data_IF_988796341902
#
_entry.id   IF_988796341902
#
_cell.length_a   1.000
_cell.length_b   1.000
_cell.length_c   1.000
_cell.angle_alpha   90.00
_cell.angle_beta   90.00
_cell.angle_gamma   90.00
#
_symmetry.space_group_name_H-M   'P 1'
#
loop_
_entity.id
_entity.type
_entity.pdbx_description
1 polymer ?
#
# COMPACT_ATOMS: atom_id res chain seq x y z
N UNK A 1 -21.64 -1.01 -16.06
CA UNK A 1 -21.75 0.66 -15.29
C UNK A 1 -21.47 0.92 -14.39
N UNK A 2 -21.58 0.27 -13.13
CA UNK A 2 -21.39 1.18 -11.99
C UNK A 2 -19.96 0.89 -11.87
N UNK A 3 -18.88 -0.07 -12.43
CA UNK A 3 -17.51 0.15 -12.15
C UNK A 3 -17.20 1.06 -12.57
N UNK A 4 -17.68 1.78 -13.84
CA UNK A 4 -17.27 3.26 -14.22
C UNK A 4 -17.53 4.25 -13.13
N UNK A 5 -18.71 4.16 -13.20
CA UNK A 5 -18.84 5.25 -12.18
C UNK A 5 -18.47 5.56 -10.57
N UNK A 6 -18.01 3.88 -10.35
CA UNK A 6 -17.08 3.76 -8.88
C UNK A 6 -15.57 4.51 -9.31
N UNK A 7 -15.28 4.42 -10.83
CA UNK A 7 -13.52 4.68 -10.84
C UNK A 7 -14.03 6.01 -11.18
N UNK A 8 -14.71 6.55 -11.97
CA UNK A 8 -14.49 8.10 -11.72
C UNK A 8 -14.72 9.15 -10.54
N UNK A 9 -16.02 8.91 -9.86
CA UNK A 9 -16.24 9.21 -8.38
C UNK A 9 -14.91 9.04 -7.75
N UNK A 10 -14.08 7.72 -7.71
CA UNK A 10 -12.33 7.63 -7.29
C UNK A 10 -11.87 8.90 -7.70
N UNK A 11 -11.55 8.90 -9.28
CA UNK A 11 -10.97 10.24 -9.71
C UNK A 11 -11.15 11.77 -9.42
N UNK A 12 -12.53 11.56 -9.14
CA UNK A 12 -12.73 12.80 -8.93
C UNK A 12 -12.64 13.58 -7.12
N UNK A 13 -12.42 11.95 -6.65
CA UNK A 13 -12.60 12.39 -5.05
C UNK A 13 -10.72 12.46 -4.69
N UNK A 14 -9.89 11.82 -5.62
CA UNK A 14 -8.46 12.20 -5.63
C UNK A 14 -7.92 13.49 -6.29
N UNK A 15 -8.82 13.95 -7.37
CA UNK A 15 -8.33 14.88 -8.28
C UNK A 15 -8.39 16.46 -6.92
N UNK A 16 -9.60 16.40 -6.21
CA UNK A 16 -9.98 17.27 -4.94
C UNK A 16 -9.34 17.20 -3.75
N UNK A 17 -8.24 16.37 -4.09
CA UNK A 17 -6.86 16.21 -2.51
C UNK A 17 -7.99 15.22 -1.33
N UNK A 18 -8.95 14.16 -1.96
CA UNK A 18 -9.65 13.74 -0.81
C UNK A 18 -8.60 12.28 -0.51
N UNK A 19 -8.74 12.29 0.72
CA UNK A 19 -7.62 11.32 1.34
C UNK A 19 -5.80 12.22 1.46
N UNK A 20 -5.97 12.96 1.38
CA UNK A 20 -4.67 13.61 1.52
C UNK A 20 -4.42 13.42 3.17
N UNK A 21 -4.88 13.94 4.18
CA UNK A 21 -4.51 13.14 5.56
C UNK A 21 -4.21 11.94 6.00
N UNK A 22 -5.33 11.36 5.27
CA UNK A 22 -5.18 9.73 5.57
C UNK A 22 -4.04 9.35 4.80
N UNK A 23 -3.63 9.80 3.58
CA UNK A 23 -2.53 9.57 2.90
C UNK A 23 -0.94 10.04 4.23
N UNK A 24 -0.62 10.85 4.29
CA UNK A 24 0.05 11.20 5.07
C UNK A 24 0.42 10.69 6.23
N UNK A 25 -1.13 9.96 6.88
CA UNK A 25 -1.08 8.96 7.91
C UNK A 25 -0.31 7.17 7.53
N UNK A 26 -0.61 7.42 6.36
CA UNK A 26 -0.01 5.99 5.72
C UNK A 26 1.61 6.05 5.04
N UNK A 27 1.80 6.94 4.67
CA UNK A 27 3.06 7.41 4.05
C UNK A 27 4.05 7.07 4.99
N UNK A 28 4.09 6.04 5.80
CA UNK A 28 4.91 5.95 7.20
C UNK A 28 6.40 5.73 7.03
N UNK A 29 6.87 5.24 6.21
CA UNK A 29 8.43 5.15 5.27
C UNK A 29 8.11 5.28 3.74
N UNK A 30 9.32 5.88 3.08
CA UNK A 30 9.65 5.81 1.86
C UNK A 30 10.97 5.32 1.40
N UNK A 31 10.82 4.61 0.26
CA UNK A 31 12.37 3.77 -0.26
C UNK A 31 11.66 4.52 -1.91
N UNK A 32 13.14 4.46 -2.61
CA UNK A 32 12.64 5.10 -4.41
C UNK A 32 13.46 3.96 -5.28
N UNK A 33 12.62 2.87 -5.36
CA UNK A 33 13.13 1.62 -6.47
C UNK A 33 13.17 2.55 -7.50
N UNK A 34 13.76 2.36 -8.14
CA UNK A 34 14.16 2.81 -9.48
C UNK A 34 13.41 1.58 -10.67
N UNK A 35 12.14 1.68 -10.54
CA UNK A 35 11.49 0.32 -10.95
C UNK A 35 10.23 0.69 -11.55
N UNK A 36 9.84 -0.03 -12.58
CA UNK A 36 8.23 -0.14 -12.89
C UNK A 36 7.22 -1.01 -12.32
N UNK A 37 6.11 -0.62 -12.29
CA UNK A 37 5.07 -1.43 -11.45
C UNK A 37 4.80 -2.71 -11.53
N UNK A 38 5.25 -3.13 -12.51
CA UNK A 38 5.48 -4.87 -13.13
C UNK A 38 6.57 -5.30 -12.51
N UNK A 39 7.57 -4.70 -12.89
CA UNK A 39 8.89 -5.46 -11.88
C UNK A 39 9.31 -5.44 -9.85
N UNK A 40 7.83 -4.09 -9.84
CA UNK A 40 7.60 -3.68 -8.31
C UNK A 40 6.93 -5.55 -7.78
N UNK A 41 5.70 -5.59 -8.12
CA UNK A 41 4.89 -6.70 -8.25
C UNK A 41 5.72 -7.47 -8.22
N UNK A 42 6.47 -8.08 -9.35
CA UNK A 42 7.17 -9.28 -9.78
C UNK A 42 8.37 -9.90 -8.49
N UNK A 43 9.12 -8.38 -8.19
CA UNK A 43 9.88 -9.23 -7.14
C UNK A 43 9.22 -8.95 -5.34
N UNK A 44 8.15 -8.56 -5.54
CA UNK A 44 7.66 -8.72 -3.90
C UNK A 44 6.37 -10.06 -3.85
N UNK A 45 6.46 -10.49 -4.84
CA UNK A 45 5.71 -12.41 -4.95
C UNK A 45 6.88 -13.28 -4.02
N UNK A 46 7.91 -12.98 -3.88
CA UNK A 46 8.27 -13.80 -3.56
C UNK A 46 8.25 -14.13 -1.90
N UNK A 47 8.53 -12.52 -1.54
CA UNK A 47 8.56 -12.00 -0.35
C UNK A 47 6.51 -12.31 0.70
N UNK A 48 5.57 -12.79 -0.43
CA UNK A 48 4.41 -13.06 -0.15
C UNK A 48 3.33 -11.75 -0.75
N UNK A 49 3.99 -10.84 -1.03
CA UNK A 49 2.97 -9.65 -1.52
C UNK A 49 2.12 -10.43 -2.78
N UNK A 50 1.05 -10.03 -2.59
CA UNK A 50 0.01 -9.98 -3.88
C UNK A 50 -0.57 -8.72 -4.02
N UNK A 51 -1.38 -8.60 -5.48
CA UNK A 51 -1.64 -6.90 -5.40
C UNK A 51 -2.95 -6.82 -5.13
N UNK A 52 -3.42 -5.42 -4.94
CA UNK A 52 -4.46 -5.53 -4.19
C UNK A 52 -5.40 -4.38 -4.96
N UNK A 53 -6.15 -4.77 -5.89
CA UNK A 53 -6.76 -4.38 -6.81
C UNK A 53 -7.81 -3.30 -6.47
N UNK A 54 -8.02 -3.11 -4.93
CA UNK A 54 -9.18 -2.38 -4.37
C UNK A 54 -8.54 -1.10 -3.37
N UNK A 55 -7.11 -1.11 -3.64
CA UNK A 55 -6.63 -0.21 -2.54
C UNK A 55 -5.95 1.19 -3.21
N UNK A 56 -5.87 1.25 -4.18
CA UNK A 56 -5.18 2.64 -5.17
C UNK A 56 -6.24 3.97 -5.02
N UNK A 57 -6.49 4.03 -3.61
CA UNK A 57 -6.87 5.29 -3.03
C UNK A 57 -6.03 6.49 -3.20
N UNK A 58 -5.12 6.72 -3.66
CA UNK A 58 -4.29 8.12 -3.10
C UNK A 58 -3.53 8.63 -4.61
N UNK A 59 -3.47 10.16 -4.18
CA UNK A 59 -2.65 10.90 -6.31
C UNK A 59 -1.53 10.05 -6.40
N UNK A 60 -1.62 9.70 -7.61
CA UNK A 60 -0.14 9.25 -7.99
C UNK A 60 0.07 7.86 -8.12
N UNK A 61 -0.69 7.03 -7.47
CA UNK A 61 -0.45 5.70 -6.82
C UNK A 61 -0.89 4.43 -7.90
N UNK A 62 0.49 4.10 -8.61
CA UNK A 62 0.11 3.29 -9.56
C UNK A 62 0.37 1.87 -9.44
N UNK A 63 0.82 1.31 -8.24
CA UNK A 63 0.81 -0.52 -7.59
C UNK A 63 -0.02 0.02 -6.38
N UNK A 64 -0.13 -1.15 -5.77
CA UNK A 64 -0.51 -1.76 -4.43
C UNK A 64 -0.50 -3.28 -4.06
N UNK A 65 0.60 -3.91 -3.03
CA UNK A 65 0.43 -5.14 -2.99
C UNK A 65 0.45 -4.83 -1.37
N UNK A 66 -0.31 -6.06 -1.25
CA UNK A 66 -0.22 -6.90 0.39
C UNK A 66 0.01 -7.77 1.02
N UNK A 67 0.51 -8.27 1.86
CA UNK A 67 0.84 -9.33 2.47
C UNK A 67 0.22 -9.66 3.69
N UNK A 68 -0.28 -10.72 4.54
CA UNK A 68 -0.81 -11.02 5.52
C UNK A 68 0.58 -11.38 6.55
N UNK A 69 0.91 -10.77 7.40
CA UNK A 69 1.47 -11.04 8.67
C UNK A 69 1.64 -12.33 9.32
N UNK A 70 2.12 -12.66 9.65
CA UNK A 70 2.98 -14.42 10.14
C UNK A 70 1.48 -14.34 11.52
N UNK A 71 1.44 -13.36 12.65
CA UNK A 71 0.34 -13.70 13.62
C UNK A 71 -0.67 -13.26 12.77
N UNK A 72 -0.94 -13.70 11.40
CA UNK A 72 -2.46 -14.12 10.78
C UNK A 72 -3.47 -13.03 11.39
N UNK A 73 -2.93 -11.74 11.86
CA UNK A 73 -3.63 -10.67 12.37
C UNK A 73 -3.85 -9.65 11.75
N UNK A 74 -2.58 -9.39 11.00
CA UNK A 74 -2.26 -8.09 10.65
C UNK A 74 -1.79 -8.33 9.14
N UNK A 75 -1.58 -7.37 8.14
CA UNK A 75 -1.08 -6.90 6.86
C UNK A 75 -0.28 -5.93 6.80
N UNK A 76 0.55 -6.08 5.82
CA UNK A 76 1.56 -5.32 5.34
C UNK A 76 0.96 -4.69 4.14
N UNK A 77 1.14 -3.70 4.15
CA UNK A 77 1.02 -2.26 2.59
C UNK A 77 2.06 -1.79 2.11
N UNK A 78 1.88 -2.02 0.44
CA UNK A 78 3.25 -1.05 0.08
C UNK A 78 2.39 -0.57 -1.28
N UNK A 79 2.80 0.24 -1.40
CA UNK A 79 2.00 1.68 -2.62
C UNK A 79 3.40 1.84 -3.51
N UNK A 80 3.13 1.79 -4.94
CA UNK A 80 3.92 2.43 -5.34
C UNK A 80 3.29 3.68 -6.08
N UNK A 81 4.43 4.73 -6.38
CA UNK A 81 3.67 6.09 -6.99
C UNK A 81 4.60 6.23 -8.07
N UNK A 82 3.93 6.83 -8.72
CA UNK A 82 4.56 7.73 -10.62
C UNK A 82 5.62 8.11 -10.44
N UNK A 83 6.37 8.61 -9.62
CA UNK A 83 7.26 9.23 -9.19
C UNK A 83 8.54 8.66 -8.47
N UNK A 84 8.48 7.09 -8.24
CA UNK A 84 8.97 6.06 -8.25
C UNK A 84 9.22 5.93 -6.27
N UNK A 85 8.36 6.47 -5.77
CA UNK A 85 8.31 6.64 -4.47
C UNK A 85 7.40 5.35 -4.08
N UNK A 86 8.45 4.11 -3.07
CA UNK A 86 7.29 3.21 -2.72
C UNK A 86 7.05 3.75 -0.56
N UNK A 87 5.81 3.51 -0.61
CA UNK A 87 5.85 3.40 1.03
C UNK A 87 4.64 2.05 1.43
N UNK A 88 4.55 2.19 2.37
CA UNK A 88 3.78 1.32 3.38
C UNK A 88 3.39 1.26 4.85
N UNK A 89 2.86 0.20 5.01
CA UNK A 89 2.70 0.18 6.83
C UNK A 89 2.48 -0.95 7.37
N UNK A 90 2.26 -1.05 8.38
CA UNK A 90 1.52 -2.68 8.62
C UNK A 90 0.05 -1.97 9.52
N UNK A 91 -0.86 -2.92 9.58
CA UNK A 91 -1.71 -2.64 10.33
C UNK A 91 -2.73 -3.88 10.50
N UNK A 92 -3.65 -3.79 11.00
CA UNK A 92 -5.08 -4.89 11.30
C UNK A 92 -5.37 -5.64 9.87
N UNK A 93 -5.52 -6.55 9.71
CA UNK A 93 -6.36 -7.42 8.18
C UNK A 93 -7.46 -6.99 8.28
N UNK A 94 -7.89 -6.32 7.01
CA UNK A 94 -9.10 -5.78 6.63
C UNK A 94 -10.31 -6.96 6.79
N UNK A 95 -9.82 -7.89 6.51
CA UNK A 95 -10.82 -9.18 6.14
C UNK A 95 -11.53 -10.29 7.21
N UNK A 96 -10.65 -9.59 8.36
CA UNK A 96 -10.66 -10.26 9.34
C UNK A 96 -11.48 -9.45 10.59
N UNK A 97 -10.71 -8.15 10.65
CA UNK A 97 -10.74 -7.61 11.74
C UNK A 97 -11.30 -5.82 11.36
N UNK A 98 -11.97 -5.57 10.40
CA UNK A 98 -12.84 -4.48 9.83
C UNK A 98 -12.63 -3.31 10.70
N UNK A 99 -12.90 -3.90 11.93
CA UNK A 99 -13.75 -2.62 13.07
C UNK A 99 -12.30 -2.04 13.60
N UNK A 100 -10.99 -2.76 13.62
CA UNK A 100 -10.08 -2.50 14.44
C UNK A 100 -9.45 -1.81 13.16
N UNK A 101 -9.35 -1.98 12.04
CA UNK A 101 -8.30 -1.85 10.97
C UNK A 101 -9.12 -0.56 10.24
N UNK A 102 -10.37 -0.47 10.47
CA UNK A 102 -11.39 1.20 10.26
C UNK A 102 -10.70 2.20 11.28
N UNK A 103 -10.42 1.67 12.90
CA UNK A 103 -10.00 2.13 13.59
C UNK A 103 -8.14 3.21 13.34
N UNK A 104 -7.77 1.85 12.78
CA UNK A 104 -6.74 2.32 12.80
C UNK A 104 -5.55 1.38 13.97
N UNK A 105 -6.06 0.40 14.53
CA UNK A 105 -5.03 -0.12 15.73
C UNK A 105 -4.33 -0.91 15.06
N UNK A 106 -3.17 -0.67 15.96
CA UNK A 106 -1.43 -1.30 15.70
C UNK A 106 -1.17 -0.55 14.09
N UNK A 107 -1.79 0.75 13.56
CA UNK A 107 -1.42 1.14 12.52
C UNK A 107 0.52 1.66 12.85
N UNK A 108 0.93 1.24 12.01
CA UNK A 108 2.66 1.51 12.73
C UNK A 108 3.57 1.45 11.30
N UNK A 109 4.49 1.90 11.66
CA UNK A 109 5.57 2.40 10.23
C UNK A 109 6.37 0.95 10.37
N UNK A 110 6.53 0.44 9.03
CA UNK A 110 7.70 -0.32 8.92
C UNK A 110 8.85 -0.42 10.18
N UNK A 111 9.86 -1.61 10.12
CA UNK A 111 10.82 -1.34 11.25
C UNK A 111 11.77 -1.17 10.46
N UNK A 112 12.84 -1.39 10.86
CA UNK A 112 14.18 -1.07 10.20
C UNK A 112 14.22 -2.31 9.70
N UNK A 113 14.20 -3.52 10.25
CA UNK A 113 14.56 -4.80 9.70
C UNK A 113 13.59 -4.98 8.23
N UNK A 114 11.96 -4.77 8.69
CA UNK A 114 11.42 -5.09 7.33
C UNK A 114 11.94 -3.92 6.28
N UNK A 115 12.08 -2.84 6.28
CA UNK A 115 12.31 -1.93 5.10
C UNK A 115 13.53 -2.52 4.45
N UNK A 116 14.45 -3.05 5.31
CA UNK A 116 15.54 -3.58 4.81
C UNK A 116 15.66 -4.38 3.92
N UNK A 117 14.82 -5.62 4.30
CA UNK A 117 14.11 -6.84 3.41
C UNK A 117 12.98 -6.20 2.19
N UNK A 118 13.08 -5.09 2.23
CA UNK A 118 11.73 -4.70 1.57
C UNK A 118 12.33 -3.80 0.41
N UNK A 119 13.60 -3.32 0.75
CA UNK A 119 14.83 -2.25 -0.28
C UNK A 119 15.56 -3.38 -1.07
N UNK A 120 16.06 -4.34 -0.43
CA UNK A 120 16.83 -5.32 -1.31
C UNK A 120 16.25 -6.19 -2.23
N UNK A 121 15.15 -6.70 -2.14
CA UNK A 121 13.99 -7.34 -2.76
C UNK A 121 13.94 -6.40 -3.98
N UNK A 122 13.82 -5.28 -3.49
CA UNK A 122 13.16 -4.49 -4.77
C UNK A 122 14.44 -3.17 -5.54
N UNK A 123 15.42 -4.23 -4.97
CA UNK A 123 17.37 -3.76 -5.39
C UNK A 123 17.31 -1.94 -5.15
N UNK A 124 17.55 -1.87 -3.92
CA UNK A 124 17.92 -0.76 -3.40
C UNK A 124 18.75 -0.85 -1.63
#
# INVERSE_FOLDING_TARGET
MIYKLLRWSRQLRIFFGGNKAREDRFKLFEIHPRIGDIDFRRKLIPLGYQENLFSHTFKHQIATVRRLALDGKHQYHLRLYSDGVCTGHYEMDYYLYQKEHLAGKDLRKLTRVERVYIADALGV
#
